data_IF_663324577841
#
_entry.id   IF_663324577841
#
_cell.length_a   1.000
_cell.length_b   1.000
_cell.length_c   1.000
_cell.angle_alpha   90.00
_cell.angle_beta   90.00
_cell.angle_gamma   90.00
#
_symmetry.space_group_name_H-M   'P 1'
#
loop_
_entity.id
_entity.type
_entity.pdbx_description
1 polymer ?
#
# COMPACT_ATOMS: atom_id res chain seq x y z
N UNK A 1 -9.38 -37.96 26.50
CA UNK A 1 -9.57 -37.46 25.34
C UNK A 1 -9.22 -38.52 24.25
N UNK A 2 -10.08 -38.07 22.89
CA UNK A 2 -9.85 -38.45 21.95
C UNK A 2 -10.72 -37.98 20.58
N UNK A 3 -9.75 -37.68 19.81
CA UNK A 3 -10.02 -36.78 18.44
C UNK A 3 -9.90 -37.73 17.21
N UNK A 4 -11.37 -37.51 16.61
CA UNK A 4 -11.42 -38.49 15.51
C UNK A 4 -11.40 -37.50 14.10
N UNK A 5 -10.67 -38.11 12.88
CA UNK A 5 -10.98 -37.23 11.54
C UNK A 5 -11.82 -37.93 10.63
N UNK A 6 -12.89 -37.56 10.03
CA UNK A 6 -13.71 -37.97 9.00
C UNK A 6 -13.91 -37.29 7.80
N UNK A 7 -12.88 -37.61 6.77
CA UNK A 7 -13.09 -37.34 5.43
C UNK A 7 -14.15 -36.99 5.00
N UNK A 8 -14.94 -36.12 4.52
CA UNK A 8 -16.24 -36.51 3.74
C UNK A 8 -16.18 -36.11 2.22
N UNK A 9 -15.24 -35.50 1.88
CA UNK A 9 -14.59 -35.21 0.45
C UNK A 9 -12.64 -34.93 0.18
N UNK A 10 -12.39 -35.01 -0.77
CA UNK A 10 -11.08 -34.02 -0.49
C UNK A 10 -10.78 -33.31 -0.16
N UNK A 11 -11.38 -31.91 0.24
CA UNK A 11 -11.07 -30.79 0.66
C UNK A 11 -12.41 -30.49 1.82
N UNK A 12 -13.21 -31.44 2.06
CA UNK A 12 -13.71 -31.17 3.39
C UNK A 12 -13.37 -32.36 4.38
N UNK A 13 -13.53 -32.09 5.18
CA UNK A 13 -13.30 -33.11 7.06
C UNK A 13 -13.89 -32.63 7.52
N UNK A 14 -14.61 -33.42 8.45
CA UNK A 14 -15.15 -33.65 9.95
C UNK A 14 -14.15 -34.18 10.97
N UNK A 15 -14.08 -33.29 12.18
CA UNK A 15 -13.20 -33.47 13.41
C UNK A 15 -13.63 -33.59 14.57
N UNK A 16 -14.24 -34.66 15.05
CA UNK A 16 -14.96 -35.03 16.20
C UNK A 16 -14.14 -34.85 17.22
N UNK A 17 -13.98 -34.31 18.93
CA UNK A 17 -13.30 -34.15 19.45
C UNK A 17 -14.04 -34.95 20.84
N UNK A 18 -13.53 -35.64 21.24
CA UNK A 18 -14.29 -36.40 21.99
C UNK A 18 -13.81 -36.17 23.85
N UNK A 19 -14.22 -35.04 24.68
CA UNK A 19 -13.73 -34.79 25.67
C UNK A 19 -14.19 -35.30 27.04
N UNK A 20 -13.93 -35.97 27.51
CA UNK A 20 -14.20 -37.02 28.91
C UNK A 20 -14.51 -35.90 30.30
N UNK A 21 -15.07 -36.33 31.16
CA UNK A 21 -14.49 -36.22 33.05
C UNK A 21 -13.32 -35.65 33.05
N UNK A 22 -12.34 -36.53 33.13
CA UNK A 22 -11.00 -36.74 33.47
C UNK A 22 -10.18 -35.48 32.78
N UNK A 23 -10.59 -34.74 31.72
CA UNK A 23 -9.74 -34.15 31.01
C UNK A 23 -10.10 -32.67 31.31
N UNK A 24 -11.15 -32.26 31.99
CA UNK A 24 -11.15 -30.90 32.64
C UNK A 24 -11.72 -30.93 34.22
N UNK A 25 -11.81 -32.05 34.45
CA UNK A 25 -12.69 -31.77 35.77
C UNK A 25 -11.43 -31.25 36.85
N UNK A 26 -10.04 -31.97 36.78
CA UNK A 26 -9.01 -30.72 37.71
C UNK A 26 -8.76 -29.24 37.32
N UNK A 27 -9.26 -29.00 35.64
CA UNK A 27 -9.26 -27.47 35.64
C UNK A 27 -9.98 -26.87 36.23
N UNK A 28 -10.93 -27.44 36.03
CA UNK A 28 -12.53 -26.72 36.63
C UNK A 28 -12.64 -26.64 37.94
N UNK A 29 -12.02 -27.76 38.90
CA UNK A 29 -11.77 -27.30 40.25
C UNK A 29 -10.60 -26.41 40.39
N UNK A 30 -10.02 -26.48 39.63
CA UNK A 30 -8.54 -24.72 40.15
C UNK A 30 -9.32 -23.81 39.71
N UNK A 31 -9.85 -23.99 38.88
CA UNK A 31 -10.56 -22.50 38.49
C UNK A 31 -11.24 -21.92 39.62
N UNK A 32 -12.19 -22.58 39.90
CA UNK A 32 -12.94 -22.48 40.95
C UNK A 32 -12.26 -22.15 42.06
N UNK A 33 -11.23 -22.96 42.34
CA UNK A 33 -10.46 -22.27 43.91
C UNK A 33 -10.28 -20.69 43.33
N UNK A 34 -9.48 -20.56 42.36
CA UNK A 34 -9.16 -19.40 41.87
C UNK A 34 -10.27 -18.43 42.45
N UNK A 35 -11.29 -18.76 41.69
CA UNK A 35 -12.80 -18.14 41.42
C UNK A 35 -13.10 -17.94 43.36
N UNK A 36 -13.35 -18.68 44.49
CA UNK A 36 -13.23 -18.58 45.10
C UNK A 36 -12.47 -17.34 46.46
N UNK A 37 -11.36 -17.39 45.59
CA UNK A 37 -9.92 -16.33 45.95
C UNK A 37 -10.32 -14.70 45.60
N UNK A 38 -10.58 -14.83 44.18
CA UNK A 38 -11.14 -13.45 43.56
C UNK A 38 -12.50 -12.55 44.27
N UNK A 39 -13.50 -14.02 43.99
CA UNK A 39 -15.01 -13.23 43.39
C UNK A 39 -15.28 -12.89 45.25
N UNK A 40 -16.55 -11.65 44.55
CA UNK A 40 -16.90 -10.83 46.02
C UNK A 40 -18.55 -11.77 45.95
N UNK A 41 -18.55 -12.15 47.05
CA UNK A 41 -19.52 -13.14 47.05
C UNK A 41 -20.30 -12.22 48.21
N UNK A 42 -22.08 -11.97 48.15
CA UNK A 42 -22.27 -11.13 49.05
C UNK A 42 -22.85 -11.79 50.36
N UNK A 43 -22.26 -11.60 51.82
CA UNK A 43 -22.51 -12.12 52.70
C UNK A 43 -21.29 -12.53 53.36
N UNK A 44 -19.91 -12.77 52.51
CA UNK A 44 -18.71 -13.30 52.58
C UNK A 44 -17.44 -12.52 52.66
N UNK A 45 -16.48 -12.64 52.79
CA UNK A 45 -15.53 -12.00 52.87
C UNK A 45 -14.63 -12.25 51.79
N UNK A 46 -13.63 -11.74 50.97
CA UNK A 46 -13.19 -12.12 49.91
C UNK A 46 -12.61 -13.75 50.16
N UNK A 47 -12.62 -14.62 49.62
CA UNK A 47 -11.72 -16.48 49.91
C UNK A 47 -12.27 -17.05 50.88
N UNK A 48 -13.35 -16.41 51.58
CA UNK A 48 -14.55 -17.11 52.74
C UNK A 48 -15.63 -17.95 52.51
N UNK A 49 -16.02 -17.88 51.15
CA UNK A 49 -17.22 -18.35 50.90
C UNK A 49 -16.91 -19.53 50.62
N UNK A 50 -18.15 -21.04 51.19
CA UNK A 50 -18.37 -22.11 51.12
C UNK A 50 -18.04 -22.33 49.76
N UNK A 51 -17.01 -23.54 49.71
CA UNK A 51 -16.66 -24.05 48.38
C UNK A 51 -18.10 -24.79 47.23
N UNK A 52 -19.31 -25.05 48.05
CA UNK A 52 -20.57 -25.53 47.81
C UNK A 52 -21.44 -24.32 47.59
N UNK A 53 -21.19 -23.50 47.81
CA UNK A 53 -21.81 -21.94 47.26
C UNK A 53 -21.26 -21.32 46.35
N UNK A 54 -20.01 -21.59 45.91
CA UNK A 54 -19.31 -21.11 44.49
C UNK A 54 -19.76 -22.53 43.15
N UNK A 55 -19.22 -23.64 43.58
CA UNK A 55 -19.87 -25.04 42.60
C UNK A 55 -21.23 -24.34 42.36
N UNK A 56 -22.51 -24.23 43.09
CA UNK A 56 -23.64 -24.14 42.56
C UNK A 56 -23.45 -22.77 41.73
N UNK A 57 -23.12 -21.82 42.01
CA UNK A 57 -23.24 -20.63 41.32
C UNK A 57 -22.36 -20.69 39.95
N UNK A 58 -20.94 -21.36 39.54
CA UNK A 58 -20.31 -20.77 38.66
C UNK A 58 -19.95 -22.16 37.90
N UNK A 59 -20.26 -23.72 38.79
CA UNK A 59 -19.31 -24.60 38.24
C UNK A 59 -19.70 -24.87 36.85
N UNK A 60 -21.07 -24.74 36.46
CA UNK A 60 -21.39 -24.93 34.54
C UNK A 60 -21.09 -24.12 34.00
N UNK A 61 -20.94 -22.75 34.48
CA UNK A 61 -20.02 -21.16 33.34
C UNK A 61 -18.56 -21.71 32.97
N UNK A 62 -17.63 -22.21 34.24
CA UNK A 62 -16.68 -22.33 34.79
C UNK A 62 -16.18 -23.78 33.69
N UNK A 63 -16.73 -24.81 33.69
CA UNK A 63 -16.72 -26.10 32.91
C UNK A 63 -16.83 -26.24 31.44
N UNK A 64 -17.75 -24.96 31.18
CA UNK A 64 -17.93 -24.44 29.54
C UNK A 64 -16.86 -23.83 29.35
N UNK A 65 -16.50 -22.79 30.50
CA UNK A 65 -14.93 -22.26 29.29
C UNK A 65 -13.80 -23.16 29.81
N UNK A 66 -13.43 -24.29 30.58
CA UNK A 66 -12.27 -24.96 30.61
C UNK A 66 -12.48 -25.78 29.38
N UNK A 67 -13.45 -26.46 29.31
CA UNK A 67 -13.88 -27.35 27.84
C UNK A 67 -13.67 -26.52 27.10
N UNK A 68 -14.18 -25.59 26.83
CA UNK A 68 -13.78 -24.74 25.74
C UNK A 68 -12.01 -24.85 25.23
N UNK A 69 -11.22 -23.95 26.35
CA UNK A 69 -10.15 -23.73 26.09
C UNK A 69 -9.55 -25.51 25.83
N UNK A 70 -9.69 -25.93 26.46
CA UNK A 70 -9.07 -27.79 26.38
C UNK A 70 -9.35 -28.06 24.79
N UNK A 71 -10.46 -27.55 24.70
CA UNK A 71 -11.30 -28.08 23.60
C UNK A 71 -10.55 -27.40 22.25
N UNK A 72 -10.35 -25.97 22.05
CA UNK A 72 -9.52 -25.09 21.20
C UNK A 72 -7.85 -25.66 20.99
N UNK A 73 -7.12 -25.40 22.08
CA UNK A 73 -5.85 -25.86 22.31
C UNK A 73 -5.97 -27.62 21.48
N UNK A 74 -6.72 -28.55 22.00
CA UNK A 74 -6.00 -30.02 20.92
C UNK A 74 -6.90 -30.04 20.07
N UNK A 75 -7.42 -29.11 19.42
CA UNK A 75 -7.75 -29.12 17.65
C UNK A 75 -6.44 -28.60 17.20
N UNK A 76 -6.06 -27.39 17.64
CA UNK A 76 -5.05 -26.79 17.21
C UNK A 76 -4.03 -27.61 17.34
N UNK A 77 -3.82 -28.50 18.60
CA UNK A 77 -2.52 -29.13 18.26
C UNK A 77 -2.74 -30.46 17.17
N UNK A 78 -4.21 -31.18 16.98
CA UNK A 78 -4.14 -32.23 16.52
C UNK A 78 -4.14 -31.64 14.82
N UNK A 79 -4.39 -30.50 14.45
CA UNK A 79 -4.35 -29.77 12.81
C UNK A 79 -2.59 -29.72 12.99
N UNK A 80 -2.09 -29.27 14.00
CA UNK A 80 -0.81 -29.17 13.49
C UNK A 80 0.14 -30.43 13.69
N UNK A 81 -0.05 -31.27 14.58
CA UNK A 81 0.83 -32.72 14.96
C UNK A 81 0.56 -33.60 13.62
N UNK A 82 -0.88 -33.63 12.87
CA UNK A 82 -1.05 -34.36 11.82
C UNK A 82 -0.70 -33.48 10.55
N UNK A 83 -0.36 -32.22 10.62
CA UNK A 83 0.32 -31.72 9.69
C UNK A 83 -0.60 -31.12 8.31
N UNK A 84 -2.17 -31.20 9.22
CA UNK A 84 -2.98 -30.80 7.79
C UNK A 84 -2.90 -29.13 7.85
N UNK A 85 -3.17 -29.55 6.40
CA UNK A 85 -2.86 -27.91 5.95
C UNK A 85 -4.34 -27.65 5.27
N UNK A 86 -4.93 -26.73 6.55
CA UNK A 86 -6.53 -26.14 6.69
C UNK A 86 -6.62 -24.86 6.16
N UNK A 87 -7.95 -24.58 5.49
CA UNK A 87 -8.37 -23.33 4.67
C UNK A 87 -8.78 -22.39 5.48
N UNK A 88 -8.70 -21.47 6.24
CA UNK A 88 -9.23 -20.78 7.20
C UNK A 88 -9.48 -21.29 8.60
N UNK A 89 -10.39 -20.88 9.50
CA UNK A 89 -10.60 -21.87 11.09
C UNK A 89 -11.57 -22.64 10.19
N UNK A 90 -11.62 -23.41 11.87
CA UNK A 90 -12.56 -25.00 11.59
C UNK A 90 -13.73 -24.15 12.30
N UNK A 91 -14.77 -24.90 11.62
CA UNK A 91 -15.98 -23.95 12.47
C UNK A 91 -16.93 -25.25 13.01
N UNK A 92 -18.17 -25.01 14.05
CA UNK A 92 -18.71 -25.62 14.34
C UNK A 92 -19.81 -26.05 13.58
N UNK A 93 -19.72 -27.69 13.77
CA UNK A 93 -20.44 -28.69 12.43
C UNK A 93 -21.76 -28.41 12.55
N UNK A 94 -22.83 -27.99 11.76
CA UNK A 94 -24.16 -27.67 11.92
C UNK A 94 -24.96 -29.47 11.68
N UNK A 95 -24.07 -29.95 10.89
CA UNK A 95 -24.89 -31.42 10.54
C UNK A 95 -24.69 -32.37 11.48
N UNK A 96 -22.98 -32.62 11.78
CA UNK A 96 -22.77 -33.62 12.52
C UNK A 96 -22.64 -33.45 14.31
N UNK A 97 -22.75 -32.03 14.48
CA UNK A 97 -23.04 -32.03 15.94
C UNK A 97 -23.87 -32.56 17.11
N UNK A 98 -24.13 -33.36 17.78
CA UNK A 98 -25.09 -33.48 18.57
C UNK A 98 -25.42 -32.75 19.69
N UNK A 99 -26.71 -32.47 20.53
CA UNK A 99 -27.27 -32.08 21.45
C UNK A 99 -25.90 -32.16 22.46
N UNK A 100 -25.90 -31.73 23.07
CA UNK A 100 -25.28 -31.68 24.50
C UNK A 100 -25.84 -31.07 25.68
N UNK A 101 -26.01 -32.03 26.62
CA UNK A 101 -26.86 -31.73 27.79
C UNK A 101 -25.61 -31.40 29.21
N UNK A 102 -25.40 -29.97 29.35
CA UNK A 102 -24.53 -29.75 30.33
C UNK A 102 -24.35 -29.94 31.35
N UNK A 103 -25.97 -30.59 31.70
CA UNK A 103 -26.03 -30.79 33.36
C UNK A 103 -25.90 -32.66 33.59
N UNK A 104 -26.39 -33.08 32.78
CA UNK A 104 -26.34 -34.50 33.41
C UNK A 104 -24.90 -34.92 32.35
N UNK A 105 -24.49 -34.70 31.11
CA UNK A 105 -23.26 -35.48 30.62
C UNK A 105 -22.37 -35.74 31.36
N UNK A 106 -21.61 -36.75 31.00
CA UNK A 106 -19.54 -36.58 31.61
C UNK A 106 -18.76 -36.57 30.89
N UNK A 107 -19.20 -36.61 29.22
CA UNK A 107 -18.38 -37.02 28.41
C UNK A 107 -19.08 -35.99 27.12
N UNK A 108 -18.61 -35.35 26.82
CA UNK A 108 -18.68 -33.97 25.83
C UNK A 108 -18.07 -34.49 23.81
N UNK A 109 -19.16 -34.49 23.17
CA UNK A 109 -18.72 -34.50 21.56
C UNK A 109 -18.84 -33.08 21.27
N UNK A 110 -17.66 -32.99 20.36
CA UNK A 110 -17.99 -31.30 19.80
C UNK A 110 -17.39 -31.71 18.41
N UNK A 111 -18.00 -31.74 16.85
CA UNK A 111 -17.76 -31.64 15.66
C UNK A 111 -17.30 -30.52 15.12
N UNK A 112 -16.47 -30.50 14.42
CA UNK A 112 -16.19 -29.30 13.67
C UNK A 112 -15.44 -29.84 11.93
N UNK A 113 -16.50 -28.74 11.46
CA UNK A 113 -16.08 -28.97 9.84
C UNK A 113 -15.11 -28.26 9.47
N UNK A 114 -13.97 -28.52 8.88
CA UNK A 114 -12.86 -27.90 8.35
C UNK A 114 -12.51 -28.19 6.89
N UNK A 115 -11.90 -27.51 6.17
CA UNK A 115 -11.51 -26.99 5.16
C UNK A 115 -10.06 -27.61 4.90
N UNK A 116 -9.76 -28.64 3.75
CA UNK A 116 -8.59 -29.28 3.74
C UNK A 116 -8.54 -28.34 1.99
N UNK A 117 -6.59 -27.90 2.09
CA UNK A 117 -6.49 -27.46 1.21
C UNK A 117 -6.06 -28.88 0.45
N UNK A 118 -6.57 -28.80 -1.28
CA UNK A 118 -6.13 -29.75 -2.24
C UNK A 118 -4.96 -30.48 -2.13
N UNK A 119 -4.41 -31.18 -2.68
CA UNK A 119 -3.03 -31.54 -3.10
C UNK A 119 -3.03 -30.77 -4.28
N UNK A 120 -2.00 -29.91 -4.33
CA UNK A 120 -2.29 -29.07 -5.73
C UNK A 120 -0.68 -30.01 -6.71
N UNK A 121 -0.73 -30.07 -7.98
CA UNK A 121 0.83 -30.53 -8.95
C UNK A 121 0.63 -29.03 -9.64
N UNK A 122 1.87 -28.58 -10.09
CA UNK A 122 1.70 -27.25 -11.02
C UNK A 122 2.25 -28.11 -12.39
N UNK A 123 2.26 -28.71 -13.03
CA UNK A 123 3.59 -28.95 -14.14
C UNK A 123 3.56 -27.99 -15.12
N UNK A 124 4.83 -27.62 -14.87
CA UNK A 124 5.36 -26.66 -16.13
C UNK A 124 6.09 -27.35 -16.56
N UNK A 125 6.39 -27.13 -18.20
CA UNK A 125 7.16 -27.90 -18.79
C UNK A 125 7.17 -26.51 -20.39
N UNK A 126 8.07 -27.18 -21.12
CA UNK A 126 8.51 -25.92 -22.38
C UNK A 126 6.79 -25.88 -23.78
N UNK A 127 6.39 -26.91 -23.26
CA UNK A 127 5.20 -26.96 -24.31
C UNK A 127 3.87 -25.58 -23.49
N UNK A 128 4.54 -25.05 -22.36
CA UNK A 128 3.31 -24.23 -22.02
C UNK A 128 3.95 -23.00 -22.58
N UNK A 129 2.67 -22.11 -22.89
CA UNK A 129 3.08 -21.34 -23.72
C UNK A 129 2.86 -19.37 -23.01
N UNK A 130 3.63 -18.59 -22.66
CA UNK A 130 2.63 -17.60 -21.80
C UNK A 130 3.44 -16.37 -22.69
N UNK A 131 2.64 -15.34 -22.82
CA UNK A 131 3.14 -13.72 -23.58
C UNK A 131 3.70 -13.34 -22.79
N UNK A 132 4.92 -12.46 -23.45
CA UNK A 132 5.88 -12.04 -22.96
C UNK A 132 5.62 -10.52 -23.98
N UNK A 133 5.56 -9.65 -23.00
CA UNK A 133 5.25 -8.35 -23.84
C UNK A 133 6.98 -7.50 -23.93
N UNK A 134 7.37 -6.98 -24.59
CA UNK A 134 8.27 -6.39 -24.43
C UNK A 134 8.40 -4.60 -24.90
N UNK A 135 8.14 -3.80 -24.26
CA UNK A 135 7.52 -2.03 -24.55
C UNK A 135 9.06 -1.67 -25.60
N UNK A 136 9.28 -1.09 -26.66
CA UNK A 136 9.85 -0.36 -27.26
C UNK A 136 10.35 0.96 -26.87
N UNK A 137 11.62 1.26 -26.46
CA UNK A 137 12.24 2.37 -26.03
C UNK A 137 12.08 3.24 -27.44
N UNK A 138 11.27 4.68 -27.89
CA UNK A 138 11.19 5.67 -28.44
C UNK A 138 12.17 6.95 -27.96
N UNK A 139 12.76 7.34 -29.31
CA UNK A 139 13.51 8.70 -28.78
C UNK A 139 12.84 9.36 -28.25
N UNK A 140 11.38 9.89 -28.21
CA UNK A 140 10.75 10.76 -27.62
C UNK A 140 10.20 10.54 -26.41
N UNK A 141 10.40 9.15 -25.81
CA UNK A 141 10.19 9.35 -24.35
C UNK A 141 11.46 9.29 -23.99
N UNK A 142 12.93 9.33 -24.46
CA UNK A 142 14.37 9.79 -23.84
C UNK A 142 14.08 11.53 -23.91
N UNK A 143 13.51 12.24 -25.11
CA UNK A 143 13.43 13.85 -25.30
C UNK A 143 12.48 13.92 -23.92
N UNK A 144 11.26 13.44 -23.66
CA UNK A 144 10.85 13.84 -22.79
C UNK A 144 10.74 13.61 -21.12
N UNK A 145 11.83 12.82 -20.56
CA UNK A 145 12.57 12.49 -19.63
C UNK A 145 14.13 13.55 -19.88
N UNK A 146 14.72 13.95 -20.64
CA UNK A 146 15.28 14.92 -20.83
C UNK A 146 14.21 16.40 -20.53
N UNK A 147 13.73 16.48 -21.11
CA UNK A 147 12.92 17.82 -20.96
C UNK A 147 12.05 17.59 -19.15
N UNK A 148 11.95 16.55 -18.56
CA UNK A 148 11.49 16.18 -17.49
C UNK A 148 12.68 16.49 -16.35
N UNK A 149 13.79 16.53 -16.38
CA UNK A 149 15.28 16.42 -15.72
C UNK A 149 15.79 18.27 -15.64
N UNK A 150 15.63 18.57 -16.82
CA UNK A 150 15.88 20.01 -17.04
C UNK A 150 14.74 21.26 -16.63
N UNK A 151 13.57 20.82 -16.50
CA UNK A 151 12.67 21.00 -15.85
C UNK A 151 12.37 21.24 -14.42
N UNK A 152 12.90 20.18 -14.19
CA UNK A 152 12.96 19.71 -12.66
C UNK A 152 14.25 20.69 -11.30
N UNK A 153 15.47 20.75 -12.36
CA UNK A 153 16.77 21.45 -12.09
C UNK A 153 17.05 22.82 -12.83
N UNK A 154 16.43 23.33 -12.89
CA UNK A 154 16.11 24.36 -13.88
C UNK A 154 16.06 25.30 -12.80
N UNK A 155 16.29 26.75 -12.91
CA UNK A 155 16.53 27.60 -12.11
C UNK A 155 15.58 29.63 -12.35
N UNK A 156 15.00 29.63 -11.80
CA UNK A 156 15.11 31.23 -11.35
C UNK A 156 16.32 31.94 -11.87
N UNK A 157 16.47 33.23 -12.82
CA UNK A 157 17.49 34.20 -13.13
C UNK A 157 16.85 35.08 -12.97
N UNK A 158 17.79 36.18 -12.90
CA UNK A 158 16.99 37.87 -13.35
C UNK A 158 16.80 38.15 -14.96
N UNK A 159 15.74 38.45 -15.30
CA UNK A 159 15.59 39.10 -16.62
C UNK A 159 15.67 40.72 -16.62
N UNK A 160 15.74 40.96 -17.63
CA UNK A 160 15.72 42.55 -17.88
C UNK A 160 14.39 43.04 -18.17
N UNK A 161 13.33 42.12 -18.61
CA UNK A 161 12.06 42.23 -19.11
C UNK A 161 11.30 41.52 -18.76
N UNK A 162 9.82 41.62 -18.03
CA UNK A 162 8.98 40.47 -18.20
C UNK A 162 8.37 39.67 -19.16
N UNK A 163 8.09 38.52 -19.13
CA UNK A 163 7.08 37.97 -20.02
C UNK A 163 5.98 36.94 -19.60
N UNK A 164 5.45 35.93 -20.24
CA UNK A 164 4.05 35.61 -19.68
C UNK A 164 4.57 34.31 -18.53
N UNK A 165 5.23 33.93 -19.00
CA UNK A 165 6.20 32.56 -17.48
C UNK A 165 7.03 33.14 -16.86
N UNK A 166 7.25 34.58 -16.77
CA UNK A 166 8.10 35.60 -15.59
C UNK A 166 7.41 35.52 -14.02
N UNK A 167 8.93 35.05 -13.35
CA UNK A 167 7.98 35.38 -11.70
C UNK A 167 8.52 36.96 -11.86
N UNK A 168 7.35 37.67 -11.06
CA UNK A 168 7.55 39.20 -10.94
C UNK A 168 7.69 39.66 -9.59
N UNK A 169 9.07 39.72 -8.46
CA UNK A 169 8.39 40.54 -7.56
C UNK A 169 8.74 41.85 -7.19
N UNK A 170 7.18 42.54 -6.64
CA UNK A 170 7.29 44.11 -6.20
C UNK A 170 6.98 43.86 -4.61
N UNK A 171 6.52 45.57 -4.82
CA UNK A 171 5.51 46.08 -3.58
C UNK A 171 4.30 46.29 -3.56
N UNK A 172 3.77 46.50 -2.80
CA UNK A 172 2.14 46.34 -3.60
C UNK A 172 1.62 48.02 -2.23
N UNK A 173 1.02 49.07 -2.81
CA UNK A 173 0.08 49.68 -2.03
C UNK A 173 -0.72 50.46 -2.69
N UNK A 174 -1.73 50.62 -1.90
CA UNK A 174 -3.22 50.49 -2.24
C UNK A 174 -3.14 51.82 -2.49
N UNK A 175 -4.41 52.40 -3.36
CA UNK A 175 -4.58 53.94 -4.35
C UNK A 175 -5.76 53.98 -3.64
N UNK A 176 -6.01 55.75 -3.59
CA UNK A 176 -7.01 56.11 -3.39
C UNK A 176 -7.84 56.15 -4.88
N UNK A 177 -9.51 56.68 -4.91
CA UNK A 177 -10.54 56.78 -6.50
C UNK A 177 -9.58 58.06 -7.27
N UNK A 178 -8.59 59.10 -6.72
CA UNK A 178 -7.87 59.70 -7.66
C UNK A 178 -6.50 59.14 -7.85
N UNK A 179 -6.36 58.02 -7.35
CA UNK A 179 -5.13 57.60 -7.79
C UNK A 179 -3.76 57.24 -7.30
N UNK A 180 -3.85 58.03 -5.91
CA UNK A 180 -2.69 58.36 -5.38
C UNK A 180 -2.68 57.55 -4.00
N UNK A 181 -1.29 57.06 -3.53
CA UNK A 181 -1.25 56.00 -2.25
C UNK A 181 -2.36 56.90 -1.39
N UNK A 182 -2.97 55.85 -0.27
CA UNK A 182 -3.63 55.91 0.44
C UNK A 182 -2.85 55.55 2.39
N UNK A 183 -3.08 56.99 3.03
CA UNK A 183 -2.00 57.07 4.10
C UNK A 183 -2.04 55.69 5.21
N UNK A 184 -3.10 55.22 5.37
CA UNK A 184 -3.44 54.16 5.94
C UNK A 184 -4.32 53.08 5.18
N UNK A 185 -3.46 52.84 3.85
CA UNK A 185 -3.89 51.74 3.17
C UNK A 185 -3.16 50.59 3.28
N UNK A 186 -3.43 49.17 2.55
CA UNK A 186 -2.98 48.26 2.59
C UNK A 186 -1.33 48.19 1.67
N UNK A 187 -0.30 47.76 2.67
CA UNK A 187 0.93 47.78 1.62
C UNK A 187 1.61 46.57 1.96
N UNK A 188 2.14 45.65 1.48
CA UNK A 188 2.48 44.50 1.11
C UNK A 188 4.31 44.39 0.08
N UNK A 189 5.42 43.84 1.24
CA UNK A 189 6.84 44.24 0.49
C UNK A 189 7.01 42.79 -0.02
N UNK A 190 7.64 42.66 -1.15
CA UNK A 190 8.54 41.63 -1.77
C UNK A 190 7.32 40.51 -2.20
N UNK A 191 6.28 40.89 -2.64
CA UNK A 191 5.16 39.84 -3.08
C UNK A 191 5.97 39.01 -4.76
N UNK A 192 5.68 37.79 -4.55
CA UNK A 192 6.44 37.52 -5.61
C UNK A 192 5.11 36.61 -6.46
N UNK A 193 4.70 37.18 -7.70
CA UNK A 193 3.70 36.74 -8.59
C UNK A 193 4.39 36.18 -9.60
N UNK A 194 3.55 35.47 -10.08
CA UNK A 194 4.10 34.65 -11.68
C UNK A 194 2.39 35.20 -12.63
N UNK A 195 3.49 35.58 -13.75
CA UNK A 195 2.25 36.53 -15.33
C UNK A 195 2.10 35.00 -15.18
N UNK A 196 2.15 34.09 -15.65
CA UNK A 196 0.94 33.23 -16.33
C UNK A 196 -0.31 32.72 -15.27
N UNK A 197 -0.16 33.36 -13.70
CA UNK A 197 -1.47 32.40 -12.92
C UNK A 197 -2.39 34.19 -13.00
N UNK A 198 -1.91 34.97 -13.69
CA UNK A 198 -3.02 36.24 -13.91
C UNK A 198 -4.21 35.87 -14.96
N UNK A 199 -5.27 35.79 -14.00
CA UNK A 199 -6.31 35.02 -14.88
C UNK A 199 -6.85 36.43 -15.95
N UNK A 200 -7.02 37.66 -15.58
CA UNK A 200 -7.37 38.68 -16.33
C UNK A 200 -5.72 39.33 -17.43
N UNK A 201 -6.57 38.96 -18.84
CA UNK A 201 -5.77 38.84 -19.74
C UNK A 201 -5.47 40.41 -20.15
N UNK A 202 -5.95 41.09 -19.90
CA UNK A 202 -5.70 42.86 -19.93
C UNK A 202 -4.73 43.11 -18.86
N UNK A 203 -5.05 42.71 -17.52
CA UNK A 203 -3.87 43.21 -16.61
C UNK A 203 -2.70 42.19 -16.86
N UNK A 204 -2.20 41.06 -17.45
CA UNK A 204 -1.60 40.27 -17.93
C UNK A 204 -0.69 41.02 -18.86
N UNK A 205 -1.50 41.51 -19.81
CA UNK A 205 -0.92 42.29 -20.92
C UNK A 205 0.25 43.40 -20.45
N UNK A 206 -0.21 43.96 -19.36
CA UNK A 206 0.47 45.32 -18.73
C UNK A 206 1.65 44.43 -18.12
N UNK A 207 1.91 43.32 -17.91
CA UNK A 207 3.71 43.10 -17.29
C UNK A 207 4.04 42.79 -18.34
N UNK A 208 3.87 42.44 -19.22
CA UNK A 208 4.66 42.29 -20.69
C UNK A 208 5.33 43.25 -21.29
N UNK A 209 6.60 43.02 -21.13
CA UNK A 209 8.07 43.97 -21.59
C UNK A 209 8.11 45.60 -20.51
N UNK A 210 7.61 44.58 -19.25
CA UNK A 210 8.06 45.74 -18.33
C UNK A 210 9.34 45.53 -17.34
N UNK A 211 10.30 46.20 -17.38
CA UNK A 211 11.78 46.19 -16.40
C UNK A 211 11.07 46.68 -14.99
N UNK A 212 12.44 46.36 -14.74
CA UNK A 212 12.72 46.22 -12.77
C UNK A 212 12.76 47.77 -12.66
N UNK A 213 11.72 48.29 -11.52
CA UNK A 213 11.56 49.95 -11.51
C UNK A 213 10.50 50.11 -11.87
N UNK A 214 9.56 49.46 -13.03
CA UNK A 214 8.60 50.41 -13.43
C UNK A 214 7.59 49.69 -12.38
N UNK A 215 6.43 50.19 -12.37
CA UNK A 215 5.16 50.61 -11.30
C UNK A 215 3.91 50.59 -12.28
N UNK A 216 2.99 49.07 -11.91
CA UNK A 216 1.64 48.71 -12.72
C UNK A 216 0.85 49.27 -11.71
N UNK A 217 -0.56 49.76 -12.16
CA UNK A 217 -2.03 50.05 -10.91
C UNK A 217 -3.07 49.08 -11.47
N UNK A 218 -3.09 48.08 -10.97
CA UNK A 218 -4.44 47.18 -11.31
C UNK A 218 -4.98 47.11 -9.97
N UNK A 219 -6.53 45.75 -10.18
CA UNK A 219 -6.85 45.74 -9.00
C UNK A 219 -6.30 43.73 -8.98
N UNK A 220 -5.92 43.59 -7.66
CA UNK A 220 -5.63 42.62 -7.36
C UNK A 220 -6.92 41.62 -7.23
N UNK A 221 -7.88 41.99 -6.97
CA UNK A 221 -9.15 40.46 -7.19
C UNK A 221 -9.66 40.53 -8.62
N UNK A 222 -9.30 41.48 -9.20
CA UNK A 222 -9.97 41.67 -10.81
C UNK A 222 -8.76 40.56 -11.26
N UNK A 223 -7.85 40.29 -10.36
CA UNK A 223 -6.37 39.60 -11.51
C UNK A 223 -6.10 38.43 -11.30
N UNK A 224 -6.89 37.92 -10.04
CA UNK A 224 -6.85 36.19 -9.93
C UNK A 224 -8.52 36.20 -9.67
N UNK A 225 -9.23 36.36 -9.37
CA UNK A 225 -10.51 36.37 -9.47
C UNK A 225 -11.01 35.31 -8.03
N UNK A 226 -9.87 35.18 -7.18
CA UNK A 226 -9.91 34.79 -6.27
C UNK A 226 -9.41 35.60 -4.95
N UNK A 227 -10.44 36.11 -3.74
CA UNK A 227 -10.27 37.05 -3.20
C UNK A 227 -9.05 36.30 -1.71
N UNK A 228 -9.28 34.80 -1.51
CA UNK A 228 -8.47 34.22 -0.86
C UNK A 228 -7.14 34.21 -0.77
N UNK A 229 -7.29 33.81 -2.32
CA UNK A 229 -5.31 33.82 -3.14
C UNK A 229 -4.79 35.05 -2.77
N UNK A 230 -5.79 36.43 -3.22
CA UNK A 230 -5.44 37.74 -2.80
C UNK A 230 -5.16 38.09 -1.16
N UNK A 231 -5.58 37.38 -0.48
CA UNK A 231 -5.55 37.96 0.67
C UNK A 231 -4.00 37.19 1.53
N UNK A 232 -3.85 36.63 0.83
CA UNK A 232 -2.33 35.47 0.98
C UNK A 232 -1.67 36.70 0.50
N UNK A 233 -1.75 37.14 -0.96
CA UNK A 233 -1.38 37.68 -1.82
C UNK A 233 -0.30 38.94 -0.90
N UNK A 234 -1.59 39.81 -0.28
CA UNK A 234 -1.90 40.87 0.19
C UNK A 234 -1.24 40.84 1.66
N UNK A 235 -1.01 39.80 2.26
CA UNK A 235 -0.74 39.70 3.80
C UNK A 235 -1.67 40.45 4.35
N UNK A 236 -3.20 39.89 4.21
CA UNK A 236 -4.41 40.67 4.98
C UNK A 236 -5.46 39.60 5.15
N UNK A 237 -6.25 40.24 6.18
CA UNK A 237 -7.29 39.14 7.04
C UNK A 237 -8.38 38.51 5.69
N UNK A 238 -8.92 37.60 6.05
CA UNK A 238 -9.94 36.68 4.83
C UNK A 238 -10.81 38.34 4.80
N UNK A 239 -11.28 38.57 5.94
CA UNK A 239 -12.35 39.77 6.08
C UNK A 239 -11.86 40.95 5.47
N UNK A 240 -10.72 41.29 5.55
CA UNK A 240 -9.90 42.63 4.33
C UNK A 240 -10.15 42.41 2.98
N UNK A 241 -9.99 41.06 2.90
CA UNK A 241 -10.10 40.54 1.46
C UNK A 241 -11.62 40.71 0.61
N UNK A 242 -12.41 40.47 1.45
CA UNK A 242 -13.73 40.51 1.08
C UNK A 242 -14.12 41.13 0.48
N UNK A 243 -13.77 42.81 1.43
CA UNK A 243 -14.45 44.12 1.10
C UNK A 243 -13.29 44.87 0.16
N UNK A 244 -12.39 43.86 -0.42
CA UNK A 244 -11.21 44.67 -1.29
C UNK A 244 -11.53 45.13 -2.46
N UNK A 245 -12.04 46.38 -3.07
CA UNK A 245 -12.18 46.94 -4.41
C UNK A 245 -11.37 48.03 -4.95
N UNK A 246 -10.57 48.33 -4.18
CA UNK A 246 -9.09 49.36 -4.87
C UNK A 246 -8.35 48.93 -5.58
N UNK A 247 -7.71 49.55 -6.53
CA UNK A 247 -6.80 49.92 -7.14
C UNK A 247 -5.24 49.79 -6.19
N UNK A 248 -4.17 49.24 -6.84
CA UNK A 248 -3.21 49.15 -6.08
C UNK A 248 -1.73 49.64 -7.05
N UNK A 249 -1.22 50.00 -6.79
CA UNK A 249 0.27 50.54 -7.71
C UNK A 249 1.02 49.27 -6.88
N UNK A 250 1.78 47.99 -7.93
CA UNK A 250 2.63 47.42 -7.71
C UNK A 250 4.03 47.97 -8.40
N UNK A 251 4.98 48.12 -7.81
CA UNK A 251 6.31 48.37 -7.58
C UNK A 251 7.08 47.30 -8.61
N UNK A 252 7.90 47.12 -9.23
CA UNK A 252 8.51 45.98 -9.82
C UNK A 252 9.83 46.06 -9.52
N UNK A 253 10.28 45.11 -7.97
CA UNK A 253 11.59 45.43 -7.90
C UNK A 253 12.97 44.15 -8.16
N UNK A 254 11.81 43.24 -8.88
CA UNK A 254 12.98 41.66 -9.53
C UNK A 254 12.29 41.02 -10.25
N UNK A 255 12.90 40.46 -11.54
CA UNK A 255 12.25 39.64 -12.52
C UNK A 255 13.41 38.67 -12.59
N UNK A 256 12.42 37.35 -12.29
CA UNK A 256 12.82 36.35 -12.29
C UNK A 256 12.37 35.08 -14.10
N UNK A 257 12.89 34.84 -14.39
CA UNK A 257 12.66 33.90 -15.65
C UNK A 257 13.23 32.28 -15.50
N UNK A 258 12.07 31.59 -15.48
CA UNK A 258 12.72 30.04 -15.13
C UNK A 258 13.39 29.86 -16.58
N UNK A 259 14.68 29.52 -16.06
CA UNK A 259 15.53 28.79 -17.28
C UNK A 259 15.27 27.54 -16.81
N UNK A 260 14.84 26.56 -17.71
CA UNK A 260 15.76 25.00 -18.02
C UNK A 260 17.18 25.20 -17.70
N UNK A 261 17.65 23.85 -16.55
CA UNK A 261 19.11 23.41 -16.49
C UNK A 261 19.52 23.18 -18.03
N UNK A 262 20.42 23.63 -18.26
CA UNK A 262 21.58 23.79 -19.27
C UNK A 262 22.09 22.38 -19.13
N UNK A 263 22.04 21.30 -20.40
CA UNK A 263 22.90 19.89 -20.24
C UNK A 263 24.04 20.38 -20.41
N UNK A 264 25.06 20.22 -19.11
CA UNK A 264 26.35 20.29 -18.63
C UNK A 264 26.93 19.17 -18.06
N UNK A 265 28.22 19.52 -17.68
CA UNK A 265 28.80 18.68 -16.66
C UNK A 265 28.32 18.84 -15.45
N UNK A 266 27.88 20.40 -14.87
CA UNK A 266 27.90 20.08 -13.67
C UNK A 266 25.71 19.85 -13.28
N UNK A 267 25.07 19.46 -14.18
CA UNK A 267 23.86 18.89 -13.97
C UNK A 267 24.17 17.58 -14.02
N UNK A 268 24.70 16.89 -14.64
CA UNK A 268 24.96 15.61 -15.28
C UNK A 268 25.84 14.96 -13.61
N UNK A 269 26.61 15.53 -12.83
CA UNK A 269 27.31 15.49 -11.28
C UNK A 269 25.88 15.68 -10.84
N UNK A 270 25.15 16.41 -10.33
CA UNK A 270 23.81 16.96 -9.76
C UNK A 270 22.97 15.53 -9.61
N UNK A 271 22.93 14.59 -10.51
CA UNK A 271 21.88 13.85 -11.25
C UNK A 271 22.18 12.58 -10.60
N UNK A 272 23.95 12.39 -10.94
CA UNK A 272 24.41 11.01 -10.86
C UNK A 272 25.51 10.99 -10.28
N UNK A 273 25.77 12.12 -9.32
CA UNK A 273 26.79 12.10 -8.45
C UNK A 273 27.87 12.58 -9.10
N UNK A 274 29.09 13.51 -8.38
CA UNK A 274 30.33 13.75 -8.34
C UNK A 274 31.59 12.74 -9.57
N UNK A 275 31.16 11.45 -9.11
CA UNK A 275 31.92 10.64 -9.57
C UNK A 275 31.17 9.81 -11.17
N UNK A 276 30.29 10.44 -11.67
CA UNK A 276 29.51 10.07 -12.65
C UNK A 276 30.68 9.51 -14.09
N UNK A 277 30.26 9.04 -14.88
CA UNK A 277 31.04 8.93 -16.21
C UNK A 277 30.06 9.46 -17.10
N UNK A 278 28.96 10.08 -16.96
CA UNK A 278 28.31 10.67 -18.07
C UNK A 278 29.01 12.03 -18.27
N UNK A 279 30.02 12.46 -19.43
CA UNK A 279 30.39 13.70 -19.71
C UNK A 279 29.78 14.47 -20.96
N UNK A 280 28.98 14.30 -21.06
CA UNK A 280 27.97 14.27 -22.87
C UNK A 280 26.92 14.21 -22.81
N UNK A 281 26.24 14.88 -23.71
CA UNK A 281 24.54 14.82 -23.91
C UNK A 281 24.19 13.50 -24.52
N UNK A 282 25.36 13.19 -25.43
CA UNK A 282 25.04 11.94 -25.90
C UNK A 282 24.84 10.64 -24.70
N UNK A 283 26.06 10.49 -24.10
CA UNK A 283 26.20 9.97 -22.67
C UNK A 283 25.09 10.21 -21.92
N UNK A 284 24.70 11.41 -21.22
CA UNK A 284 23.25 11.31 -20.52
C UNK A 284 22.02 10.93 -21.52
N UNK A 285 21.63 10.80 -22.84
CA UNK A 285 20.91 10.31 -23.40
C UNK A 285 20.93 8.66 -23.51
N UNK A 286 22.22 7.88 -23.51
CA UNK A 286 22.29 6.55 -23.59
C UNK A 286 21.78 5.82 -22.30
N UNK A 287 22.53 6.86 -21.06
CA UNK A 287 22.18 6.12 -19.59
C UNK A 287 20.58 6.68 -19.83
N UNK A 288 19.74 7.50 -20.18
CA UNK A 288 18.20 7.96 -19.95
C UNK A 288 17.59 6.19 -20.54
N UNK A 289 18.00 6.23 -21.60
CA UNK A 289 17.43 4.95 -22.54
C UNK A 289 17.93 3.67 -21.96
N UNK A 290 18.58 3.41 -21.07
CA UNK A 290 18.63 2.55 -20.12
C UNK A 290 18.09 2.43 -18.93
N UNK A 291 18.07 3.73 -18.31
CA UNK A 291 17.05 3.67 -17.32
C UNK A 291 15.66 3.50 -17.74
N UNK A 292 15.26 4.30 -18.29
CA UNK A 292 13.52 3.80 -19.54
C UNK A 292 13.45 2.31 -19.82
N UNK A 293 14.52 1.82 -20.34
CA UNK A 293 14.32 0.31 -20.58
C UNK A 293 14.34 -0.70 -19.31
N UNK A 294 15.04 -0.32 -18.03
CA UNK A 294 14.93 -0.98 -17.10
C UNK A 294 13.72 -0.71 -16.30
N UNK A 295 13.16 0.65 -16.46
CA UNK A 295 11.58 1.00 -16.23
C UNK A 295 10.61 0.05 -16.66
N UNK A 296 11.00 -0.03 -18.03
CA UNK A 296 9.93 -0.75 -19.02
C UNK A 296 9.81 -2.19 -19.08
N UNK A 297 10.88 -3.07 -18.58
CA UNK A 297 11.34 -3.78 -18.38
C UNK A 297 10.57 -4.45 -16.72
N UNK A 298 10.50 -3.59 -15.60
CA UNK A 298 9.78 -4.09 -14.65
C UNK A 298 8.19 -3.95 -15.00
N UNK A 299 8.24 -3.24 -15.68
CA UNK A 299 6.45 -2.61 -16.16
C UNK A 299 5.80 -4.17 -17.01
N UNK A 300 7.07 -5.22 -17.95
CA UNK A 300 6.85 -6.11 -18.72
C UNK A 300 6.83 -7.42 -17.89
N UNK A 301 7.46 -7.55 -16.72
CA UNK A 301 7.84 -8.31 -15.86
C UNK A 301 6.57 -8.13 -14.95
N UNK A 302 5.96 -7.41 -14.76
CA UNK A 302 4.48 -7.17 -13.82
C UNK A 302 3.39 -7.29 -14.43
N UNK A 303 3.12 -7.25 -15.82
CA UNK A 303 2.40 -7.70 -16.69
C UNK A 303 2.46 -9.35 -17.18
N UNK A 304 3.39 -9.68 -17.18
CA UNK A 304 4.27 -11.05 -17.31
C UNK A 304 3.66 -11.75 -16.19
N UNK A 305 3.75 -11.20 -14.90
CA UNK A 305 3.44 -12.24 -13.47
C UNK A 305 1.63 -12.05 -13.27
N UNK A 306 1.06 -10.99 -13.68
CA UNK A 306 -0.45 -11.07 -13.91
C UNK A 306 -0.97 -11.72 -14.61
N UNK A 307 -0.38 -12.14 -16.30
CA UNK A 307 -0.92 -12.90 -17.21
C UNK A 307 -0.12 -14.80 -16.82
N UNK A 308 0.82 -14.76 -15.89
CA UNK A 308 1.34 -16.16 -15.51
C UNK A 308 0.34 -16.87 -14.40
N UNK A 309 -0.12 -15.89 -13.40
CA UNK A 309 -1.13 -16.34 -12.34
C UNK A 309 -2.35 -16.68 -13.09
N UNK A 310 -3.20 -15.93 -14.01
CA UNK A 310 -4.17 -15.63 -14.64
C UNK A 310 -4.27 -17.37 -15.19
N UNK A 311 -2.91 -17.73 -16.12
CA UNK A 311 -2.87 -18.43 -17.19
C UNK A 311 -2.63 -19.95 -15.86
N UNK A 312 -1.78 -20.15 -15.24
CA UNK A 312 -1.91 -21.11 -13.90
C UNK A 312 -2.90 -21.08 -13.25
N UNK A 313 -3.45 -20.24 -12.35
CA UNK A 313 -4.97 -20.79 -12.12
C UNK A 313 -5.83 -21.41 -13.05
N UNK A 314 -6.06 -20.94 -13.79
CA UNK A 314 -7.01 -21.83 -15.10
C UNK A 314 -6.53 -22.67 -15.30
N UNK A 315 -5.34 -22.87 -15.81
CA UNK A 315 -4.81 -24.62 -15.83
C UNK A 315 -5.13 -25.25 -14.88
N UNK A 316 -4.71 -25.61 -13.49
CA UNK A 316 -4.29 -25.80 -12.55
C UNK A 316 -5.83 -26.46 -11.93
N UNK A 317 -6.64 -25.29 -11.61
CA UNK A 317 -8.11 -25.20 -11.03
C UNK A 317 -8.22 -25.96 -9.62
N UNK A 318 -7.39 -25.94 -8.94
CA UNK A 318 -7.20 -27.07 -7.64
C UNK A 318 -8.82 -26.86 -7.10
N UNK A 319 -9.68 -27.64 -6.50
CA UNK A 319 -10.79 -28.13 -6.24
C UNK A 319 -10.85 -27.35 -4.64
N UNK A 320 -11.68 -25.93 -4.43
CA UNK A 320 -11.94 -25.39 -3.02
C UNK A 320 -13.13 -25.86 -2.58
N UNK A 321 -13.48 -25.89 -1.05
CA UNK A 321 -14.09 -26.23 -0.34
C UNK A 321 -15.43 -24.96 -0.26
N UNK A 322 -16.02 -24.48 -1.28
CA UNK A 322 -16.60 -23.26 -1.53
C UNK A 322 -17.69 -23.11 -0.36
N UNK A 323 -18.80 -24.07 -0.56
CA UNK A 323 -19.47 -23.73 0.61
C UNK A 323 -19.27 -23.79 1.99
N UNK A 324 -17.87 -24.11 2.47
CA UNK A 324 -17.57 -24.02 4.16
C UNK A 324 -17.32 -22.85 4.00
N UNK A 325 -15.87 -22.43 3.12
CA UNK A 325 -15.11 -20.87 2.81
C UNK A 325 -16.12 -19.43 2.57
N UNK A 326 -17.83 -19.84 2.15
CA UNK A 326 -18.65 -18.72 2.38
C UNK A 326 -19.01 -18.58 3.77
N UNK A 327 -19.24 -20.17 4.19
CA UNK A 327 -19.49 -19.84 5.60
C UNK A 327 -18.72 -19.20 6.52
N UNK A 328 -17.41 -19.71 6.66
CA UNK A 328 -16.25 -19.39 7.00
C UNK A 328 -16.22 -17.48 6.74
N UNK A 329 -15.81 -17.14 5.86
CA UNK A 329 -15.81 -15.49 5.36
C UNK A 329 -17.29 -15.06 5.94
N UNK A 330 -18.55 -15.50 6.01
CA UNK A 330 -19.62 -14.73 7.41
C UNK A 330 -19.33 -14.86 8.53
N UNK A 331 -18.46 -15.97 9.23
CA UNK A 331 -18.48 -15.68 10.11
C UNK A 331 -17.31 -15.15 10.80
N UNK A 332 -16.36 -15.24 10.19
CA UNK A 332 -15.04 -14.02 10.11
C UNK A 332 -15.45 -12.75 10.21
N UNK A 333 -16.40 -12.66 9.29
CA UNK A 333 -17.12 -11.11 9.11
C UNK A 333 -18.41 -10.43 9.14
N UNK A 334 -19.02 -11.13 10.20
CA UNK A 334 -20.20 -10.43 10.56
C UNK A 334 -21.02 -9.37 10.10
N UNK A 335 -20.64 -8.14 9.57
CA UNK A 335 -20.72 -7.57 9.41
C UNK A 335 -21.29 -7.60 7.06
N UNK A 336 -20.25 -8.16 7.05
CA UNK A 336 -20.65 -8.65 5.74
C UNK A 336 -21.83 -9.59 5.52
N UNK A 337 -22.71 -8.76 4.36
CA UNK A 337 -23.93 -9.26 3.64
C UNK A 337 -23.34 -10.63 2.81
N UNK A 338 -24.44 -11.56 2.76
CA UNK A 338 -24.52 -12.39 1.56
C UNK A 338 -24.16 -12.19 0.64
N UNK A 339 -24.98 -11.11 -0.15
CA UNK A 339 -24.78 -10.38 -1.36
C UNK A 339 -23.31 -9.78 -1.56
N UNK A 340 -22.99 -9.46 -0.61
CA UNK A 340 -21.25 -8.76 -1.01
C UNK A 340 -20.50 -9.71 -0.63
N UNK A 341 -20.65 -11.22 0.17
CA UNK A 341 -19.90 -12.08 0.14
C UNK A 341 -19.58 -12.88 -1.11
N UNK A 342 -21.16 -13.12 -1.89
CA UNK A 342 -21.31 -14.01 -3.00
C UNK A 342 -20.77 -12.98 -4.20
N UNK A 343 -20.24 -11.44 -4.30
CA UNK A 343 -19.95 -10.51 -5.23
C UNK A 343 -18.60 -10.52 -5.47
N UNK A 344 -17.82 -10.52 -3.49
CA UNK A 344 -16.23 -10.60 -4.14
C UNK A 344 -15.98 -11.91 -3.88
N UNK A 345 -16.69 -13.74 -3.76
CA UNK A 345 -16.32 -14.69 -3.57
C UNK A 345 -15.02 -15.04 -4.81
N UNK A 346 -15.37 -15.03 -6.25
CA UNK A 346 -14.98 -15.45 -7.38
C UNK A 346 -13.68 -14.83 -7.12
N UNK A 347 -13.31 -13.48 -6.78
CA UNK A 347 -12.09 -13.02 -6.68
C UNK A 347 -11.35 -13.66 -5.03
N UNK A 348 -12.11 -13.90 -4.19
CA UNK A 348 -11.31 -14.77 -3.26
C UNK A 348 -10.66 -15.91 -3.09
N UNK A 349 -11.63 -16.88 -4.19
CA UNK A 349 -11.30 -17.92 -4.90
C UNK A 349 -9.85 -17.72 -5.85
N UNK A 350 -10.03 -17.35 -6.93
CA UNK A 350 -8.88 -17.01 -7.60
C UNK A 350 -7.87 -16.31 -6.61
N UNK A 351 -7.86 -16.21 -5.89
CA UNK A 351 -6.62 -15.70 -4.99
C UNK A 351 -6.13 -16.61 -4.13
N UNK A 352 -7.09 -17.29 -3.58
CA UNK A 352 -6.91 -18.94 -2.82
C UNK A 352 -5.94 -19.94 -3.34
N UNK A 353 -6.53 -19.79 -4.65
CA UNK A 353 -6.02 -21.11 -5.62
C UNK A 353 -4.52 -20.56 -6.46
N UNK A 354 -4.35 -19.23 -6.38
CA UNK A 354 -3.21 -18.58 -6.71
C UNK A 354 -2.02 -19.05 -5.32
N UNK A 355 -2.36 -18.76 -4.16
CA UNK A 355 -1.89 -18.85 -3.27
C UNK A 355 -1.32 -20.35 -2.97
N UNK A 356 -2.38 -21.45 -3.29
CA UNK A 356 -1.89 -22.80 -3.54
C UNK A 356 -0.92 -23.09 -4.28
N UNK A 357 -0.65 -22.44 -5.51
CA UNK A 357 0.10 -22.30 -6.83
C UNK A 357 1.64 -22.22 -6.43
N UNK A 358 1.39 -21.01 -5.52
CA UNK A 358 2.87 -19.81 -5.00
C UNK A 358 3.16 -21.12 -4.35
N UNK A 359 2.25 -21.41 -3.16
CA UNK A 359 2.95 -22.10 -1.79
C UNK A 359 3.49 -23.87 -2.40
N UNK A 360 3.20 -24.37 -3.74
CA UNK A 360 3.49 -25.29 -4.32
C UNK A 360 5.21 -25.55 -4.72
N UNK A 361 5.10 -24.14 -5.64
CA UNK A 361 6.31 -23.55 -6.55
C UNK A 361 7.46 -23.25 -5.48
N UNK A 362 7.05 -22.22 -4.76
CA UNK A 362 8.12 -22.34 -3.42
C UNK A 362 8.50 -23.80 -3.18
N UNK A 363 7.88 -24.35 -2.52
CA UNK A 363 8.11 -25.42 -1.72
C UNK A 363 8.81 -26.46 -2.69
N UNK A 364 8.43 -26.91 -3.67
CA UNK A 364 9.03 -27.75 -4.84
C UNK A 364 10.55 -27.54 -5.47
N UNK A 365 10.45 -25.88 -5.29
CA UNK A 365 11.96 -25.32 -5.38
C UNK A 365 13.05 -24.98 -4.12
N UNK A 366 12.32 -25.23 -3.14
CA UNK A 366 12.97 -24.76 -1.81
C UNK A 366 13.46 -23.21 -1.91
N UNK A 367 12.23 -22.41 -2.15
CA UNK A 367 12.49 -21.25 -2.62
C UNK A 367 12.63 -20.82 -1.72
N UNK A 368 13.28 -19.47 -0.97
CA UNK A 368 13.77 -18.75 0.09
C UNK A 368 14.11 -17.19 0.30
N UNK A 369 13.88 -16.61 0.81
CA UNK A 369 13.93 -15.26 0.83
C UNK A 369 14.93 -14.87 1.78
N UNK A 370 16.48 -14.34 1.50
CA UNK A 370 17.87 -14.18 1.65
C UNK A 370 17.59 -12.84 2.40
N UNK A 371 17.96 -12.83 3.77
CA UNK A 371 17.99 -11.07 4.58
C UNK A 371 18.38 -9.85 3.38
N UNK A 372 19.79 -10.53 2.78
CA UNK A 372 20.13 -9.35 1.87
C UNK A 372 19.17 -8.98 0.76
N UNK A 373 18.65 -9.82 0.50
CA UNK A 373 17.76 -9.34 -0.58
C UNK A 373 16.53 -8.12 0.00
N UNK A 374 16.30 -8.43 0.72
CA UNK A 374 15.13 -7.95 1.67
C UNK A 374 15.47 -6.47 2.15
N UNK A 375 17.04 -6.49 2.49
CA UNK A 375 17.88 -5.27 2.38
C UNK A 375 17.79 -4.25 1.06
N UNK A 376 18.24 -4.99 0.13
CA UNK A 376 18.58 -4.34 -1.29
C UNK A 376 17.07 -3.64 -1.25
N UNK A 377 15.76 -4.45 -1.48
CA UNK A 377 14.76 -3.87 -2.09
C UNK A 377 14.37 -3.07 -1.24
N UNK A 378 14.31 -2.72 0.32
CA UNK A 378 14.11 -2.03 0.95
C UNK A 378 14.52 -0.66 0.60
N UNK A 379 16.44 -0.72 0.69
CA UNK A 379 17.27 -0.02 0.08
C UNK A 379 17.12 1.41 -1.32
N UNK A 380 16.33 0.21 -2.36
CA UNK A 380 15.02 0.44 -3.87
C UNK A 380 13.84 1.75 -3.10
N UNK A 381 13.54 0.93 -2.57
CA UNK A 381 12.04 1.70 -2.07
C UNK A 381 12.72 3.27 -1.55
N UNK A 382 13.23 3.20 -0.34
CA UNK A 382 14.46 4.24 0.17
C UNK A 382 14.82 4.80 -1.21
N UNK A 383 15.70 4.46 -1.42
CA UNK A 383 15.93 5.78 -2.18
C UNK A 383 14.83 6.11 -3.19
N UNK A 384 13.99 5.30 -3.92
CA UNK A 384 13.15 5.77 -5.20
C UNK A 384 11.82 7.26 -3.66
N UNK A 385 11.93 6.84 -2.60
CA UNK A 385 11.24 7.84 -1.82
C UNK A 385 11.72 9.21 -1.69
N UNK A 386 13.66 9.27 -1.77
CA UNK A 386 14.24 10.02 -1.38
C UNK A 386 14.00 10.60 -2.49
N UNK A 387 14.19 10.33 -3.77
CA UNK A 387 13.95 10.80 -4.90
C UNK A 387 12.65 11.82 -5.79
N UNK A 388 11.64 11.30 -4.51
CA UNK A 388 10.46 12.02 -4.51
C UNK A 388 10.75 13.34 -4.16
N UNK A 389 11.75 13.38 -3.25
CA UNK A 389 11.74 14.78 -2.04
C UNK A 389 12.72 15.68 -2.84
N UNK A 390 13.67 14.97 -3.86
CA UNK A 390 14.81 15.90 -4.84
C UNK A 390 15.64 16.00 -4.07
N UNK A 391 16.12 14.67 -3.20
CA UNK A 391 17.35 14.01 -2.92
C UNK A 391 17.47 12.92 -3.88
N UNK A 392 18.09 13.02 -4.77
CA UNK A 392 18.51 11.65 -5.63
C UNK A 392 20.32 11.21 -5.51
N UNK A 393 20.82 11.57 -4.60
CA UNK A 393 22.04 11.00 -4.20
C UNK A 393 21.59 10.84 -2.73
N UNK A 394 21.38 9.90 -2.12
CA UNK A 394 21.22 9.77 -0.81
C UNK A 394 22.46 8.99 -0.24
N UNK A 395 22.80 9.21 0.88
CA UNK A 395 24.42 8.38 1.20
C UNK A 395 23.94 6.83 1.48
N UNK A 396 25.01 6.43 1.56
CA UNK A 396 24.53 4.92 1.79
C UNK A 396 24.20 4.42 3.20
N UNK A 397 24.75 5.06 3.90
CA UNK A 397 24.36 5.02 5.12
C UNK A 397 22.59 5.12 5.64
N UNK A 398 22.41 6.40 4.50
CA UNK A 398 21.11 7.24 5.05
C UNK A 398 20.00 5.51 4.43
N UNK A 399 20.29 5.26 3.47
CA UNK A 399 19.46 3.94 2.67
C UNK A 399 19.17 3.11 3.16
N UNK A 400 20.87 2.60 4.32
CA UNK A 400 20.86 1.25 5.25
C UNK A 400 20.20 1.60 6.21
N UNK A 401 20.10 2.57 7.05
CA UNK A 401 19.32 2.95 8.19
C UNK A 401 17.77 2.87 8.13
N UNK A 402 17.67 3.24 6.84
CA UNK A 402 16.38 3.63 6.23
C UNK A 402 15.46 1.94 5.88
N UNK A 403 16.28 0.87 5.10
CA UNK A 403 16.05 -0.12 4.90
C UNK A 403 16.00 -1.23 6.39
N UNK A 404 16.65 -0.90 7.25
CA UNK A 404 17.07 -1.77 8.73
C UNK A 404 15.05 -0.96 9.23
N UNK A 405 14.73 0.21 9.72
CA UNK A 405 14.15 1.07 9.98
C UNK A 405 12.58 0.55 9.33
N UNK A 406 12.06 -0.15 8.21
CA UNK A 406 11.31 -0.51 7.48
C UNK A 406 11.17 -1.96 7.87
N UNK A 407 12.41 -3.14 7.93
CA UNK A 407 12.56 -4.52 7.82
C UNK A 407 12.72 -4.38 9.87
N UNK A 408 12.37 -3.76 10.38
CA UNK A 408 11.80 -3.61 11.72
C UNK A 408 10.52 -3.64 12.43
N UNK A 409 9.80 -3.63 11.27
CA UNK A 409 8.51 -3.14 10.94
C UNK A 409 7.88 -4.27 10.65
N UNK A 410 7.11 -5.66 11.07
CA UNK A 410 7.12 -6.68 11.04
C UNK A 410 6.11 -6.76 10.27
N UNK A 411 4.89 -6.02 9.45
CA UNK A 411 4.17 -6.20 9.00
C UNK A 411 4.82 -5.68 7.24
N UNK A 412 5.76 -4.57 7.02
CA UNK A 412 6.53 -4.19 6.38
C UNK A 412 7.38 -5.57 6.13
N UNK A 413 7.91 -5.95 6.88
CA UNK A 413 9.20 -6.95 6.43
C UNK A 413 8.09 -8.27 6.25
N UNK A 414 7.83 -8.59 6.16
CA UNK A 414 6.34 -9.73 5.51
C UNK A 414 6.02 -9.33 4.14
N UNK A 415 5.51 -8.13 4.23
CA UNK A 415 5.45 -7.17 2.52
C UNK A 415 6.27 -7.73 1.71
N UNK A 416 7.77 -7.32 2.35
CA UNK A 416 9.07 -7.08 1.31
C UNK A 416 8.91 -8.90 0.51
N UNK A 417 9.56 -9.59 2.11
CA UNK A 417 9.57 -10.76 1.63
C UNK A 417 8.66 -11.49 0.96
N UNK A 418 7.09 -11.38 0.81
CA UNK A 418 6.13 -11.83 0.03
C UNK A 418 6.43 -11.20 -1.21
N UNK A 419 6.41 -10.04 -1.77
CA UNK A 419 6.67 -9.62 -3.06
C UNK A 419 7.98 -10.00 -3.64
N UNK A 420 9.62 -10.81 -2.59
CA UNK A 420 10.48 -11.21 -3.22
C UNK A 420 10.08 -12.42 -3.49
N UNK A 421 9.69 -13.50 -2.27
CA UNK A 421 9.02 -14.98 -2.78
C UNK A 421 7.78 -14.73 -3.88
N UNK A 422 7.14 -13.73 -4.62
CA UNK A 422 6.49 -13.77 -5.83
C UNK A 422 7.26 -13.57 -6.96
N UNK A 423 8.76 -12.71 -6.81
CA UNK A 423 9.08 -12.50 -7.70
C UNK A 423 9.82 -13.52 -8.60
N UNK A 424 10.61 -14.15 -7.29
CA UNK A 424 11.10 -15.70 -7.47
C UNK A 424 10.10 -16.98 -8.25
N UNK A 425 8.92 -16.73 -7.83
CA UNK A 425 8.52 -17.86 -8.04
C UNK A 425 7.94 -17.53 -10.10
N UNK A 426 7.65 -16.30 -10.21
CA UNK A 426 7.45 -16.10 -11.34
C UNK A 426 8.71 -16.29 -12.08
N UNK A 427 10.20 -15.81 -11.36
CA UNK A 427 11.29 -16.24 -12.37
C UNK A 427 11.07 -17.81 -12.55
N UNK A 428 10.78 -18.41 -11.93
CA UNK A 428 10.65 -20.17 -11.87
C UNK A 428 10.19 -20.36 -12.80
N UNK A 429 8.68 -19.83 -13.26
CA UNK A 429 8.02 -20.01 -14.09
C UNK A 429 8.48 -19.81 -15.26
N UNK A 430 8.59 -18.81 -15.58
CA UNK A 430 9.83 -18.01 -16.73
C UNK A 430 10.81 -18.89 -17.12
N UNK A 431 11.96 -19.46 -16.65
CA UNK A 431 12.44 -20.53 -16.64
C UNK A 431 12.39 -21.82 -17.25
N UNK A 432 11.06 -22.26 -17.18
CA UNK A 432 10.35 -23.58 -17.46
C UNK A 432 9.27 -23.73 -18.25
N UNK A 433 8.82 -22.23 -18.81
CA UNK A 433 7.52 -22.14 -19.94
C UNK A 433 8.66 -21.83 -21.36
N UNK A 434 8.12 -21.80 -22.32
CA UNK A 434 8.14 -21.33 -24.18
C UNK A 434 7.50 -19.54 -23.66
N UNK A 435 8.06 -18.81 -23.25
CA UNK A 435 7.90 -17.10 -23.90
C UNK A 435 7.83 -16.91 -25.20
N UNK A 436 6.46 -16.33 -25.52
CA UNK A 436 5.89 -15.82 -26.77
C UNK A 436 6.21 -14.43 -26.50
N UNK A 437 6.86 -13.96 -27.19
CA UNK A 437 8.34 -12.71 -26.93
C UNK A 437 7.37 -11.57 -28.01
N UNK A 438 6.54 -10.12 -27.63
CA UNK A 438 5.81 -9.49 -28.47
C UNK A 438 6.55 -8.42 -28.54
N UNK A 439 7.18 -7.77 -29.43
CA UNK A 439 7.64 -6.23 -29.06
C UNK A 439 6.36 -4.98 -29.28
N UNK A 440 6.50 -4.19 -28.49
CA UNK A 440 4.35 -3.35 -28.41
C UNK A 440 5.16 -2.09 -27.76
N UNK A 441 4.61 -0.90 -28.60
CA UNK A 441 4.75 0.53 -27.88
C UNK A 441 4.37 0.59 -26.39
N UNK A 442 4.84 1.61 -25.83
CA UNK A 442 3.93 2.24 -24.85
C UNK A 442 2.21 2.61 -24.54
N UNK A 443 2.03 3.21 -26.17
CA UNK A 443 0.31 3.05 -25.72
C UNK A 443 -0.15 1.83 -25.90
N UNK A 444 -0.01 1.08 -26.78
CA UNK A 444 -0.34 -0.34 -26.68
C UNK A 444 -0.36 -1.35 -25.54
N UNK A 445 0.70 -1.20 -25.02
CA UNK A 445 1.04 -1.92 -23.45
C UNK A 445 0.23 -0.89 -22.21
N UNK A 446 0.02 0.18 -22.56
CA UNK A 446 -0.84 1.08 -21.43
C UNK A 446 -2.69 0.81 -21.70
N UNK A 447 -3.00 0.35 -23.02
CA UNK A 447 -4.52 -0.21 -23.33
C UNK A 447 -4.59 -1.44 -22.73
N UNK A 448 -3.64 -2.06 -23.39
CA UNK A 448 -3.72 -3.68 -22.63
C UNK A 448 -3.40 -4.03 -21.04
N UNK A 449 -2.82 -3.01 -20.33
CA UNK A 449 -3.47 -2.58 -18.59
C UNK A 449 -4.23 -2.11 -17.79
N UNK A 450 -5.29 -1.92 -19.39
CA UNK A 450 -6.58 -1.22 -18.74
C UNK A 450 -7.95 -2.46 -18.38
#
# INVERSE_FOLDING_TARGET
MKVTRENIDNVNAVIKVLIEKSDYEQSVEDTLKDYRHKASIPGFRPGKAPMGLIKRRFEKSVMVEEINKVLSQNLTRYLVDEKLQVLGEPLASTEHQKPIDWENDEAFEFAFDVALAPTVEVPLSEEDKLQYFTIKVSDDMVEEQVNMITSQMGQNVDADEAKDKSLVRGDFVELDEEGNPKEDGIKADGVLLSVDLIKNEEIKKQFLGKQKGEVLTFDPVAAYEDRHEVGHLLKISHEQADELNSNFSFTITEILDYQKAELNEELYKKIYGEDTDVKTEEDLRNKLKEEIANSLLHSSDTRFAYDTRDALVEKVNPELPEAFLKRWLKEANKEATDEQIEKDFDGFLKDLRWQLIKDFIIKENELKVEDEEAVDLAKKIAHAQYSQYGIYNAPEDQLESFAKMILEKPEEKERLYSKILEDKVIDVVKGKVTLESKEVTREEFEEMAK
#
